data_IF_832083213771
#
_entry.id   IF_832083213771
#
_cell.length_a   1.000
_cell.length_b   1.000
_cell.length_c   1.000
_cell.angle_alpha   90.00
_cell.angle_beta   90.00
_cell.angle_gamma   90.00
#
_symmetry.space_group_name_H-M   'P 1'
#
loop_
_entity.id
_entity.type
_entity.pdbx_description
1 polymer ?
#
# COMPACT_ATOMS: atom_id res chain seq x y z
N UNK A 1 3.25 22.87 49.39
CA UNK A 1 3.02 22.99 48.09
C UNK A 1 3.02 21.83 47.61
N UNK A 2 3.09 20.23 48.49
CA UNK A 2 2.99 19.07 48.01
C UNK A 2 1.70 18.22 48.57
N UNK A 3 0.39 18.37 48.31
CA UNK A 3 -0.53 17.52 49.04
C UNK A 3 -1.49 18.01 48.07
N UNK A 4 -1.72 18.76 47.15
CA UNK A 4 -3.11 18.99 46.58
C UNK A 4 -3.23 18.61 44.86
N UNK A 5 -2.09 18.07 44.56
CA UNK A 5 -1.59 17.10 43.67
C UNK A 5 -2.14 15.74 43.72
N UNK A 6 -2.56 15.25 44.57
CA UNK A 6 -2.79 13.85 44.95
C UNK A 6 -4.53 13.98 44.99
N UNK A 7 -5.34 14.97 45.41
CA UNK A 7 -6.59 15.02 45.53
C UNK A 7 -7.03 15.07 44.19
N UNK A 8 -6.66 14.92 43.14
CA UNK A 8 -7.32 15.32 41.54
C UNK A 8 -7.02 13.60 41.19
N UNK A 9 -6.35 12.53 41.68
CA UNK A 9 -6.22 11.75 41.18
C UNK A 9 -7.48 10.58 41.55
N UNK A 10 -8.67 11.37 42.44
CA UNK A 10 -9.91 10.26 42.43
C UNK A 10 -11.28 10.88 41.69
N UNK A 11 -11.28 11.83 41.14
CA UNK A 11 -11.90 11.93 40.20
C UNK A 11 -12.50 10.82 39.39
N UNK A 12 -13.05 9.50 39.54
CA UNK A 12 -14.53 8.80 39.22
C UNK A 12 -13.67 8.58 37.69
N UNK A 13 -13.33 7.19 37.67
CA UNK A 13 -13.05 6.46 36.53
C UNK A 13 -15.05 6.26 36.09
N UNK A 14 -15.08 7.59 35.53
CA UNK A 14 -16.31 7.55 34.66
C UNK A 14 -16.79 6.58 33.59
N UNK A 15 -16.95 5.23 33.97
CA UNK A 15 -17.50 4.03 32.65
C UNK A 15 -17.92 5.04 31.90
N UNK A 16 -17.92 5.03 30.97
CA UNK A 16 -18.09 5.82 29.36
C UNK A 16 -19.61 5.23 29.26
N UNK A 17 -20.43 6.11 29.72
CA UNK A 17 -21.72 5.61 29.97
C UNK A 17 -22.58 6.06 28.34
N UNK A 18 -23.79 4.93 28.42
CA UNK A 18 -24.55 4.38 27.43
C UNK A 18 -25.39 5.61 27.14
N UNK A 19 -25.74 6.88 27.86
CA UNK A 19 -25.95 7.73 27.62
C UNK A 19 -25.33 8.67 26.86
N UNK A 20 -23.83 8.50 26.61
CA UNK A 20 -22.86 9.34 25.78
C UNK A 20 -22.76 8.93 24.59
N UNK A 21 -22.98 9.37 23.23
CA UNK A 21 -22.96 9.62 21.97
C UNK A 21 -21.32 8.51 21.22
N UNK A 22 -20.58 8.87 22.11
CA UNK A 22 -19.46 8.43 22.24
C UNK A 22 -18.97 6.86 22.56
N UNK A 23 -20.33 6.27 23.66
CA UNK A 23 -20.64 5.36 23.54
C UNK A 23 -20.79 4.79 22.63
N UNK A 24 -22.02 5.13 21.76
CA UNK A 24 -21.94 4.24 20.73
C UNK A 24 -21.28 4.22 19.51
N UNK A 25 -20.28 5.44 19.42
CA UNK A 25 -19.64 5.87 17.90
C UNK A 25 -18.33 4.34 18.44
N UNK A 26 -17.87 4.51 19.65
CA UNK A 26 -17.14 3.38 20.39
C UNK A 26 -17.49 2.10 20.42
N UNK A 27 -18.86 1.72 20.30
CA UNK A 27 -19.39 0.41 20.11
C UNK A 27 -19.79 -0.10 18.74
N UNK A 28 -19.49 0.32 18.07
CA UNK A 28 -19.91 0.73 16.14
C UNK A 28 -18.52 0.50 16.12
N UNK A 29 -17.82 1.35 16.46
CA UNK A 29 -16.27 0.87 15.99
C UNK A 29 -15.73 -0.26 16.19
N UNK A 30 -15.91 -0.93 17.90
CA UNK A 30 -15.53 -2.39 18.18
C UNK A 30 -16.50 -3.38 17.20
N UNK A 31 -17.78 -3.49 17.29
CA UNK A 31 -18.42 -4.32 16.26
C UNK A 31 -18.24 -4.42 14.63
N UNK A 32 -17.78 -2.98 13.99
CA UNK A 32 -16.99 -3.59 12.77
C UNK A 32 -15.60 -3.81 12.50
N UNK A 33 -15.06 -3.61 13.74
CA UNK A 33 -13.52 -4.48 13.97
C UNK A 33 -13.72 -6.08 14.19
N UNK A 34 -14.85 -5.99 14.77
CA UNK A 34 -14.78 -7.84 15.06
C UNK A 34 -15.22 -8.26 13.81
N UNK A 35 -15.89 -7.54 13.25
CA UNK A 35 -16.61 -8.28 11.75
C UNK A 35 -15.08 -8.03 10.55
N UNK A 36 -14.90 -7.17 10.41
CA UNK A 36 -13.22 -7.05 10.00
C UNK A 36 -12.13 -7.83 10.51
N UNK A 37 -11.80 -8.58 11.74
CA UNK A 37 -11.16 -9.57 12.02
C UNK A 37 -11.75 -11.01 11.72
N UNK A 38 -13.25 -11.37 11.83
CA UNK A 38 -13.83 -12.65 11.53
C UNK A 38 -13.70 -12.29 9.78
N UNK A 39 -13.57 -11.58 9.07
CA UNK A 39 -13.84 -11.99 7.71
C UNK A 39 -12.29 -11.96 7.41
N UNK A 40 -11.19 -11.13 7.93
CA UNK A 40 -9.74 -11.74 7.75
C UNK A 40 -9.47 -13.35 8.28
N UNK A 41 -9.73 -13.53 9.00
CA UNK A 41 -9.95 -15.69 9.44
C UNK A 41 -9.94 -16.44 8.15
N UNK A 42 -12.10 -15.69 7.64
CA UNK A 42 -12.33 -16.68 6.62
C UNK A 42 -11.66 -16.48 5.39
N UNK A 43 -10.78 -15.46 4.83
CA UNK A 43 -9.61 -15.01 4.15
C UNK A 43 -8.76 -15.86 4.40
N UNK A 44 -8.34 -15.69 5.81
CA UNK A 44 -6.94 -16.66 5.73
C UNK A 44 -7.49 -18.38 5.84
N UNK A 45 -8.44 -18.85 5.99
CA UNK A 45 -8.56 -20.54 5.94
C UNK A 45 -9.06 -20.54 4.49
N UNK A 46 -9.34 -19.65 3.73
CA UNK A 46 -9.73 -19.65 2.49
C UNK A 46 -8.67 -20.07 1.51
N UNK A 47 -7.46 -19.23 1.91
CA UNK A 47 -6.40 -19.28 1.21
C UNK A 47 -5.29 -19.79 1.65
N UNK A 48 -5.38 -20.61 2.66
CA UNK A 48 -4.50 -21.18 3.52
C UNK A 48 -4.07 -22.38 2.65
N UNK A 49 -4.82 -23.45 1.87
CA UNK A 49 -4.40 -24.53 1.24
C UNK A 49 -3.92 -23.86 -0.12
N UNK A 50 -4.08 -22.56 -0.55
CA UNK A 50 -2.90 -21.99 -1.48
C UNK A 50 -1.23 -21.64 -1.14
N UNK A 51 -1.31 -21.36 0.50
CA UNK A 51 -0.19 -21.34 1.48
C UNK A 51 0.64 -22.38 1.33
N UNK A 52 0.32 -23.77 1.54
CA UNK A 52 0.61 -24.90 1.84
C UNK A 52 1.34 -25.52 0.69
N UNK A 53 0.77 -25.35 -0.79
CA UNK A 53 1.35 -25.80 -1.83
C UNK A 53 2.53 -25.44 -2.50
N UNK A 54 2.96 -24.02 -1.93
CA UNK A 54 4.65 -23.48 -2.53
C UNK A 54 5.71 -24.49 -1.98
N UNK A 55 6.33 -25.71 -2.30
CA UNK A 55 7.40 -25.66 -1.50
C UNK A 55 8.98 -24.92 -2.66
N UNK A 56 9.03 -23.60 -2.02
CA UNK A 56 10.10 -22.69 -2.44
C UNK A 56 9.30 -21.17 -1.97
N UNK A 57 9.63 -20.66 -1.07
CA UNK A 57 9.07 -19.31 -0.53
C UNK A 57 7.99 -18.79 -0.14
N UNK A 58 7.73 -17.42 0.71
CA UNK A 58 6.55 -17.17 1.23
C UNK A 58 5.52 -17.03 0.00
N UNK A 59 4.80 -17.78 -0.17
CA UNK A 59 3.49 -18.26 -1.54
C UNK A 59 3.62 -16.22 -1.43
N UNK A 60 2.84 -15.45 -2.65
CA UNK A 60 2.60 -14.09 -2.65
C UNK A 60 1.26 -13.78 -2.15
N UNK A 61 0.42 -14.18 -2.24
CA UNK A 61 -0.78 -14.51 -1.12
C UNK A 61 -0.79 -14.76 0.36
N UNK A 62 0.32 -15.46 0.92
CA UNK A 62 0.88 -15.56 2.22
C UNK A 62 1.30 -14.27 2.80
N UNK A 63 1.91 -13.30 2.13
CA UNK A 63 2.74 -11.92 2.23
C UNK A 63 1.31 -11.30 2.28
N UNK A 64 0.43 -10.80 1.11
CA UNK A 64 -1.05 -10.14 0.86
C UNK A 64 -1.60 -10.11 2.64
N UNK A 65 -1.92 -11.72 2.65
CA UNK A 65 -2.53 -11.88 3.80
C UNK A 65 -1.69 -11.79 4.97
N UNK A 66 -0.38 -11.63 5.38
CA UNK A 66 0.28 -10.71 6.32
C UNK A 66 0.28 -9.56 6.93
N UNK A 67 0.52 -8.34 5.19
CA UNK A 67 -0.19 -7.31 5.34
C UNK A 67 -1.35 -6.71 5.52
N UNK A 68 -1.88 -7.47 5.52
CA UNK A 68 -3.71 -7.31 5.73
C UNK A 68 -3.88 -7.40 7.09
N UNK A 69 -2.87 -8.58 8.04
CA UNK A 69 -3.51 -8.61 8.63
C UNK A 69 -3.18 -7.33 9.91
N UNK A 70 -1.36 -7.16 9.63
CA UNK A 70 -0.75 -6.05 10.40
C UNK A 70 -1.63 -4.72 10.35
N UNK A 71 -2.88 -4.77 9.06
CA UNK A 71 -3.55 -3.46 9.48
C UNK A 71 -4.95 -3.49 9.73
N UNK A 72 -5.55 -5.20 9.32
CA UNK A 72 -7.04 -5.30 10.05
C UNK A 72 -6.68 -5.27 11.60
N UNK A 73 -5.31 -5.65 12.42
CA UNK A 73 -5.26 -6.03 13.94
C UNK A 73 -4.52 -4.73 14.06
N UNK A 74 -4.06 -3.55 13.34
CA UNK A 74 -3.97 -2.44 14.08
C UNK A 74 -4.95 -1.42 14.00
N UNK A 75 -6.04 -1.59 12.85
CA UNK A 75 -6.84 -1.13 13.26
C UNK A 75 -8.29 -0.87 14.33
N UNK A 76 -7.98 -2.55 14.09
CA UNK A 76 -8.75 -3.05 15.63
C UNK A 76 -8.26 -2.87 16.92
N UNK A 77 -7.08 -2.52 17.11
CA UNK A 77 -6.58 -2.02 18.00
C UNK A 77 -7.00 -0.65 18.68
N UNK A 78 -6.62 0.18 17.39
CA UNK A 78 -6.85 1.41 17.49
C UNK A 78 -8.57 2.44 17.75
N UNK A 79 -9.16 1.16 17.14
CA UNK A 79 -10.93 0.73 17.30
C UNK A 79 -11.14 0.25 19.40
N UNK A 80 -10.61 -0.22 19.96
CA UNK A 80 -10.78 -0.99 20.93
C UNK A 80 -10.38 0.43 21.59
N UNK A 81 -9.42 0.93 21.60
CA UNK A 81 -8.77 1.67 22.55
C UNK A 81 -8.30 3.20 21.29
N UNK A 82 -9.61 3.76 20.94
CA UNK A 82 -9.09 5.16 20.95
C UNK A 82 -8.21 5.90 20.70
N UNK A 83 -7.53 7.01 20.34
CA UNK A 83 -7.14 8.35 20.91
C UNK A 83 -7.08 9.18 19.69
N UNK A 84 -6.28 10.19 19.74
CA UNK A 84 -6.01 11.76 19.31
C UNK A 84 -4.74 11.45 19.52
N UNK A 85 -3.63 11.31 18.72
CA UNK A 85 -2.34 11.38 19.09
C UNK A 85 -1.55 12.72 19.12
N UNK A 86 -1.86 14.17 18.43
CA UNK A 86 -1.61 15.30 18.68
C UNK A 86 -1.93 15.97 20.44
N UNK A 87 -3.27 15.91 20.03
CA UNK A 87 -4.10 16.26 21.20
C UNK A 87 -3.98 15.47 22.58
N UNK A 88 -3.45 14.06 22.66
CA UNK A 88 -2.87 13.36 23.99
C UNK A 88 -4.12 12.85 24.64
N UNK A 89 -5.35 12.88 23.48
CA UNK A 89 -6.63 12.25 24.03
C UNK A 89 -6.61 10.88 23.89
N UNK A 90 -7.11 10.23 25.02
CA UNK A 90 -7.57 8.93 24.68
C UNK A 90 -9.25 8.44 25.71
N UNK A 91 -9.85 7.51 25.26
CA UNK A 91 -11.12 6.93 25.86
C UNK A 91 -11.11 5.87 27.30
N UNK A 92 -9.65 5.48 27.16
CA UNK A 92 -9.63 4.69 28.33
C UNK A 92 -7.81 4.55 28.86
N UNK A 93 -7.93 4.82 30.23
CA UNK A 93 -6.63 4.58 31.10
C UNK A 93 -6.24 3.24 31.29
N UNK A 94 -5.08 3.30 29.98
CA UNK A 94 -4.22 2.08 30.20
C UNK A 94 -2.71 2.91 29.34
N UNK A 95 -1.92 1.95 29.92
CA UNK A 95 -0.68 2.19 28.89
C UNK A 95 -0.32 1.73 27.43
N UNK A 96 -1.41 0.95 27.08
CA UNK A 96 -1.69 1.03 25.93
C UNK A 96 -1.95 1.72 24.66
N UNK A 97 -3.14 2.63 25.48
CA UNK A 97 -3.49 4.08 25.02
C UNK A 97 -2.84 5.14 24.89
N UNK A 98 -1.42 5.02 25.54
CA UNK A 98 0.13 5.80 25.19
C UNK A 98 0.17 6.29 23.80
N UNK A 99 0.39 7.36 22.76
CA UNK A 99 0.84 7.85 22.14
C UNK A 99 1.48 6.97 21.28
N UNK A 100 3.01 6.97 21.63
CA UNK A 100 3.72 5.85 21.43
C UNK A 100 3.55 4.75 20.99
N UNK A 101 2.87 3.72 21.47
CA UNK A 101 2.08 2.72 21.04
C UNK A 101 1.54 2.93 19.97
N UNK A 102 0.23 3.55 19.66
CA UNK A 102 -0.77 3.98 19.48
C UNK A 102 -0.25 4.11 18.21
N UNK A 103 0.81 5.27 17.52
CA UNK A 103 0.90 5.50 16.39
C UNK A 103 2.41 4.89 15.74
N UNK A 104 3.03 3.94 16.59
CA UNK A 104 3.63 2.53 15.92
C UNK A 104 3.06 1.66 15.39
N UNK A 105 1.40 1.20 16.12
CA UNK A 105 1.28 0.20 15.63
C UNK A 105 0.57 1.05 14.54
N UNK A 106 -0.06 2.23 14.29
CA UNK A 106 -0.63 2.98 12.84
C UNK A 106 0.78 2.96 12.03
N UNK A 107 1.53 3.03 12.24
CA UNK A 107 3.02 3.04 11.12
C UNK A 107 3.17 1.83 10.74
N UNK A 108 3.10 0.58 11.22
CA UNK A 108 3.49 -0.54 10.82
C UNK A 108 2.09 -0.68 10.13
N UNK A 109 0.84 -0.33 10.62
CA UNK A 109 -0.47 -0.82 9.69
C UNK A 109 -0.62 -0.29 8.11
N UNK A 110 0.05 1.17 8.47
CA UNK A 110 -0.19 2.15 6.83
C UNK A 110 0.95 1.61 6.16
N UNK A 111 2.18 1.66 6.82
CA UNK A 111 3.52 1.15 5.60
C UNK A 111 3.02 -0.43 4.91
N UNK A 112 2.15 -1.00 5.54
CA UNK A 112 1.55 -2.42 5.36
C UNK A 112 0.76 -2.66 4.21
N UNK A 113 -0.45 -1.75 4.17
CA UNK A 113 -1.55 -1.20 3.38
C UNK A 113 -1.24 -0.53 2.49
N UNK A 114 -0.34 0.35 1.96
CA UNK A 114 0.81 0.88 1.10
C UNK A 114 1.34 -0.29 0.07
N UNK A 115 2.48 -1.03 0.99
CA UNK A 115 2.47 -1.97 0.03
C UNK A 115 1.66 -3.07 -0.59
N UNK A 116 0.40 -3.53 0.26
CA UNK A 116 -0.31 -3.94 -0.96
C UNK A 116 -0.63 -3.12 -1.81
N UNK A 117 -0.99 -1.87 -1.87
CA UNK A 117 -1.13 -1.57 -2.91
C UNK A 117 -0.15 -1.38 -3.82
N UNK A 118 1.14 -1.42 -3.52
CA UNK A 118 2.12 -1.46 -4.35
C UNK A 118 2.84 -2.78 -5.25
N UNK A 119 1.74 -3.70 -4.51
CA UNK A 119 1.99 -5.41 -5.01
C UNK A 119 1.26 -5.20 -6.08
N UNK A 120 -0.15 -4.68 -5.43
CA UNK A 120 -1.11 -4.87 -6.81
C UNK A 120 -0.87 -4.06 -8.22
N UNK A 121 -0.36 -2.82 -7.97
CA UNK A 121 -0.04 -2.27 -9.09
C UNK A 121 1.07 -2.87 -9.59
N UNK A 122 2.44 -3.46 -9.04
CA UNK A 122 3.21 -3.86 -9.73
C UNK A 122 3.05 -5.15 -10.21
N UNK A 123 1.56 -5.84 -10.01
CA UNK A 123 1.68 -7.24 -10.57
C UNK A 123 0.72 -6.71 -11.98
N UNK A 124 0.15 -5.79 -11.84
CA UNK A 124 -0.79 -5.36 -12.86
C UNK A 124 -0.12 -4.87 -13.94
N UNK A 125 0.35 -3.94 -13.81
CA UNK A 125 1.66 -3.48 -14.51
C UNK A 125 2.78 -3.99 -15.40
N UNK A 126 2.90 -5.10 -14.72
CA UNK A 126 3.46 -6.17 -15.15
C UNK A 126 3.22 -7.32 -16.05
N UNK A 127 1.65 -7.70 -15.79
CA UNK A 127 0.97 -8.14 -17.24
C UNK A 127 0.76 -7.52 -18.09
N UNK A 128 0.10 -6.21 -17.89
CA UNK A 128 0.18 -5.51 -19.16
C UNK A 128 1.06 -4.89 -19.85
N UNK A 129 2.06 -5.02 -19.26
CA UNK A 129 3.36 -4.53 -19.89
C UNK A 129 3.45 -2.58 -19.58
N UNK A 130 2.85 -2.29 -18.38
CA UNK A 130 2.57 -0.65 -18.54
C UNK A 130 3.52 -0.41 -17.44
N UNK A 131 4.79 0.67 -17.81
CA UNK A 131 5.46 1.10 -17.12
C UNK A 131 5.78 1.82 -16.14
N UNK A 132 4.07 3.28 -16.66
CA UNK A 132 3.72 4.23 -15.55
C UNK A 132 3.00 3.62 -14.45
N UNK A 133 2.65 2.46 -14.83
CA UNK A 133 2.14 1.85 -13.48
C UNK A 133 3.25 1.05 -13.06
N UNK A 134 3.81 0.73 -13.39
CA UNK A 134 5.21 0.24 -12.52
C UNK A 134 6.16 1.05 -11.73
N UNK A 135 6.15 2.20 -12.31
CA UNK A 135 6.90 3.71 -12.00
C UNK A 135 5.64 3.91 -10.37
N UNK A 136 4.22 4.02 -11.09
CA UNK A 136 3.66 4.30 -9.82
C UNK A 136 3.87 3.32 -8.76
N UNK A 137 4.06 2.17 -8.65
CA UNK A 137 4.64 0.91 -7.58
C UNK A 137 5.42 1.37 -6.81
N UNK A 138 6.37 1.35 -7.31
CA UNK A 138 7.84 1.66 -6.95
C UNK A 138 8.10 2.81 -6.10
N UNK A 139 6.92 4.13 -6.00
CA UNK A 139 7.00 5.36 -5.40
C UNK A 139 5.88 5.28 -4.19
N UNK A 140 5.43 4.38 -3.79
CA UNK A 140 4.11 4.47 -3.03
C UNK A 140 4.72 4.47 -2.08
N UNK A 141 5.69 2.95 -1.48
CA UNK A 141 5.96 3.10 -0.38
C UNK A 141 7.22 4.03 0.32
N UNK A 142 7.96 4.51 -0.75
CA UNK A 142 9.07 5.19 -0.09
C UNK A 142 8.47 6.80 0.24
N UNK A 143 7.09 7.21 -0.33
CA UNK A 143 6.38 8.02 -0.16
C UNK A 143 5.55 8.11 1.39
N UNK A 144 5.18 6.83 1.63
CA UNK A 144 4.47 6.85 3.10
C UNK A 144 5.47 6.64 3.76
N UNK A 145 6.95 6.40 3.77
CA UNK A 145 7.61 6.56 4.95
C UNK A 145 8.00 7.79 5.07
N UNK A 146 8.03 8.77 3.79
CA UNK A 146 8.25 9.87 4.21
C UNK A 146 6.88 10.53 5.14
N UNK A 147 6.18 10.24 4.61
CA UNK A 147 4.64 10.37 5.09
C UNK A 147 4.11 10.19 6.66
N UNK A 148 5.36 9.15 7.39
CA UNK A 148 5.33 8.48 8.35
C UNK A 148 5.93 9.57 9.45
N UNK A 149 7.50 9.73 8.81
CA UNK A 149 8.20 10.85 9.33
C UNK A 149 7.98 12.02 10.06
N UNK A 150 6.66 12.94 9.23
CA UNK A 150 5.64 13.85 9.39
C UNK A 150 4.86 13.35 10.28
N UNK A 151 4.35 12.38 10.55
CA UNK A 151 3.59 11.59 11.01
C UNK A 151 3.94 11.66 12.99
N UNK A 152 5.33 11.25 13.02
CA UNK A 152 5.66 11.09 14.20
C UNK A 152 6.60 12.51 14.36
N UNK A 153 6.87 13.25 13.48
CA UNK A 153 7.78 14.31 13.67
C UNK A 153 6.17 15.30 14.67
N UNK A 154 4.98 15.33 13.65
CA UNK A 154 4.05 16.00 14.41
C UNK A 154 3.34 15.74 15.72
N UNK A 155 3.27 14.45 15.91
CA UNK A 155 2.49 13.48 17.51
C UNK A 155 4.00 14.05 18.29
N UNK A 156 5.22 13.87 17.62
CA UNK A 156 6.44 14.48 19.10
C UNK A 156 6.14 15.67 19.33
N UNK A 157 6.13 16.67 18.38
CA UNK A 157 6.69 18.19 18.57
C UNK A 157 5.29 18.68 18.64
N UNK A 158 3.62 18.01 18.88
CA UNK A 158 2.51 18.69 18.69
C UNK A 158 2.17 19.49 17.89
N UNK A 159 2.78 19.56 16.48
CA UNK A 159 2.81 20.43 15.33
C UNK A 159 1.94 19.92 14.70
N UNK A 160 0.94 20.28 14.51
CA UNK A 160 -0.27 20.03 13.15
C UNK A 160 -0.05 19.88 11.96
N UNK A 161 0.44 21.02 11.88
CA UNK A 161 1.19 20.96 10.22
C UNK A 161 2.28 19.44 9.54
N UNK A 162 2.65 18.77 10.56
CA UNK A 162 2.88 17.67 10.28
C UNK A 162 1.92 16.63 10.14
N UNK A 163 0.78 16.69 10.31
CA UNK A 163 -0.06 15.79 10.35
C UNK A 163 -0.90 16.48 8.44
N UNK A 164 -0.69 17.87 8.24
CA UNK A 164 -1.60 18.29 7.47
C UNK A 164 -0.18 17.96 5.66
N UNK A 165 0.94 17.88 6.19
CA UNK A 165 1.89 16.88 5.11
C UNK A 165 1.89 16.03 4.81
N UNK A 166 1.91 15.28 6.12
CA UNK A 166 1.66 13.91 5.91
C UNK A 166 0.25 13.66 5.04
N UNK A 167 -0.78 13.89 5.71
CA UNK A 167 -2.48 13.59 4.46
C UNK A 167 -2.41 14.28 3.24
N UNK A 168 -1.35 15.10 3.49
CA UNK A 168 -1.16 15.66 1.59
C UNK A 168 -0.38 14.50 0.85
N UNK A 169 0.56 13.86 1.67
CA UNK A 169 1.61 13.08 0.67
C UNK A 169 0.53 11.81 0.52
N UNK A 170 -0.35 11.38 1.10
CA UNK A 170 -1.44 10.57 1.73
C UNK A 170 -1.95 10.87 -0.11
N UNK A 171 -2.63 11.79 -0.14
CA UNK A 171 -3.42 12.23 -1.01
C UNK A 171 -2.82 12.11 -2.91
N UNK A 172 -1.42 12.36 -2.53
CA UNK A 172 -0.61 12.50 -3.71
C UNK A 172 -0.19 10.78 -4.21
N UNK A 173 -0.05 10.23 -3.49
CA UNK A 173 0.28 8.80 -3.48
C UNK A 173 -1.29 7.98 -3.76
N UNK A 174 -2.52 8.22 -3.18
CA UNK A 174 -3.24 7.60 -4.23
C UNK A 174 -4.14 8.71 -5.34
N UNK A 175 -3.65 9.47 -5.34
CA UNK A 175 -3.60 10.18 -7.04
C UNK A 175 -2.92 9.49 -7.76
N UNK A 176 -1.79 8.90 -7.82
CA UNK A 176 -0.71 8.47 -8.21
C UNK A 176 -1.29 6.86 -8.74
N UNK A 177 -1.90 6.42 -7.31
CA UNK A 177 -2.57 5.43 -7.55
C UNK A 177 -3.70 5.14 -8.62
N UNK A 178 -4.77 6.12 -8.19
CA UNK A 178 -5.63 6.48 -9.35
C UNK A 178 -5.40 6.63 -10.75
N UNK A 179 -4.38 7.22 -10.87
CA UNK A 179 -4.09 7.18 -12.29
C UNK A 179 -3.21 6.35 -13.08
N UNK A 180 -2.91 5.25 -12.05
CA UNK A 180 -2.05 3.96 -12.83
C UNK A 180 -3.54 2.73 -13.11
N UNK A 181 -4.44 3.08 -12.24
CA UNK A 181 -5.72 2.35 -12.46
C UNK A 181 -6.57 2.73 -13.80
N UNK A 182 -6.74 4.04 -13.94
CA UNK A 182 -7.09 4.89 -15.14
C UNK A 182 -6.58 3.74 -15.81
N UNK A 183 -4.92 3.99 -15.94
CA UNK A 183 -4.00 3.81 -16.92
C UNK A 183 -4.50 2.13 -17.66
N UNK A 184 -4.85 1.34 -16.49
CA UNK A 184 -5.10 -0.44 -16.48
C UNK A 184 -6.43 -0.23 -17.22
N UNK A 185 -7.26 0.57 -16.70
CA UNK A 185 -8.61 0.61 -17.19
C UNK A 185 -9.06 0.02 -18.74
N UNK A 186 -8.47 0.16 -19.29
CA UNK A 186 -8.75 -0.19 -21.09
C UNK A 186 -8.00 -1.88 -21.63
N UNK A 187 -7.35 -2.12 -20.28
CA UNK A 187 -6.40 -3.09 -20.95
C UNK A 187 -7.28 -4.66 -20.14
N UNK A 188 -8.56 -4.22 -19.59
CA UNK A 188 -9.43 -5.41 -18.77
C UNK A 188 -10.62 -5.27 -19.40
N UNK A 189 -11.84 -6.15 -19.71
CA UNK A 189 -13.05 -6.42 -19.70
C UNK A 189 -13.39 -7.04 -18.59
N UNK A 190 -15.24 -7.13 -18.59
CA UNK A 190 -16.14 -7.19 -17.98
C UNK A 190 -15.85 -7.25 -16.67
N UNK A 191 -16.09 -8.52 -15.53
CA UNK A 191 -16.11 -8.19 -13.73
C UNK A 191 -14.62 -7.45 -13.67
N UNK A 192 -13.66 -7.29 -13.96
CA UNK A 192 -12.37 -6.96 -13.58
C UNK A 192 -12.16 -5.48 -13.98
N UNK A 193 -12.76 -5.34 -15.10
CA UNK A 193 -12.90 -3.50 -15.16
C UNK A 193 -13.85 -2.66 -14.34
N UNK A 194 -15.09 -3.34 -13.88
CA UNK A 194 -15.75 -2.88 -13.14
C UNK A 194 -15.32 -3.10 -12.05
N UNK A 195 -14.00 -3.67 -10.99
CA UNK A 195 -13.61 -3.89 -10.20
C UNK A 195 -12.63 -2.92 -9.71
N UNK A 196 -11.82 -2.37 -11.09
CA UNK A 196 -10.89 -1.13 -11.06
C UNK A 196 -11.63 0.42 -11.23
N UNK A 197 -13.07 0.25 -11.88
CA UNK A 197 -13.96 1.43 -11.99
C UNK A 197 -14.65 2.15 -9.95
N UNK A 198 -14.33 0.78 -9.55
CA UNK A 198 -15.15 0.70 -7.76
C UNK A 198 -13.78 1.60 -7.22
N UNK A 199 -13.00 1.16 -7.74
CA UNK A 199 -11.62 0.80 -7.19
C UNK A 199 -11.55 2.88 -7.02
N UNK A 200 -11.36 3.34 -8.31
CA UNK A 200 -11.11 4.58 -9.09
C UNK A 200 -12.38 5.23 -8.30
N UNK A 201 -13.50 5.24 -8.32
CA UNK A 201 -14.57 5.87 -7.34
C UNK A 201 -14.06 6.37 -6.19
N UNK A 202 -13.95 4.51 -5.16
CA UNK A 202 -13.70 4.85 -4.16
C UNK A 202 -12.49 5.91 -3.69
N UNK A 203 -11.09 5.32 -4.63
CA UNK A 203 -9.91 6.25 -4.28
C UNK A 203 -10.59 8.19 -4.57
N UNK A 204 -11.08 8.59 -5.78
CA UNK A 204 -11.46 9.59 -5.98
C UNK A 204 -12.75 10.55 -4.46
N UNK A 205 -12.99 9.42 -4.17
CA UNK A 205 -13.77 9.96 -2.90
C UNK A 205 -13.04 10.30 -1.66
N UNK A 206 -11.93 9.15 -1.42
CA UNK A 206 -11.43 9.46 -0.56
C UNK A 206 -10.15 10.68 -0.65
N UNK A 207 -9.68 10.86 -1.94
CA UNK A 207 -9.35 11.98 -2.39
C UNK A 207 -10.03 13.68 -2.36
N UNK A 208 -11.18 13.59 -2.26
CA UNK A 208 -12.43 14.27 -1.80
C UNK A 208 -12.33 14.54 -0.24
N UNK A 209 -12.29 13.90 0.42
CA UNK A 209 -12.64 13.81 1.82
C UNK A 209 -10.81 14.57 2.62
N UNK A 210 -9.93 13.75 2.13
CA UNK A 210 -8.79 14.17 2.08
C UNK A 210 -8.37 15.61 1.86
N UNK A 211 -8.94 16.11 0.86
CA UNK A 211 -8.81 17.81 -0.11
C UNK A 211 -9.59 18.64 1.27
N UNK A 212 -10.70 18.02 1.57
CA UNK A 212 -12.09 19.12 2.34
C UNK A 212 -12.35 18.92 3.22
N UNK A 213 -11.98 18.20 3.53
CA UNK A 213 -12.18 17.54 5.78
C UNK A 213 -10.82 17.55 6.54
N UNK A 214 -9.95 16.40 5.68
CA UNK A 214 -8.82 16.30 6.59
C UNK A 214 -7.75 17.05 6.70
N UNK A 215 -7.08 17.31 5.53
CA UNK A 215 -6.17 18.37 5.40
C UNK A 215 -6.43 19.68 5.78
N UNK A 216 -7.05 20.29 5.86
CA UNK A 216 -8.34 21.50 6.15
C UNK A 216 -8.21 21.33 8.22
N UNK A 217 -8.75 20.78 8.41
CA UNK A 217 -8.72 19.95 9.71
C UNK A 217 -7.53 20.84 10.70
N UNK A 218 -6.43 20.19 9.87
CA UNK A 218 -4.90 20.11 10.46
C UNK A 218 -4.26 20.99 10.27
N UNK A 219 -4.74 22.33 9.06
CA UNK A 219 -4.43 23.42 8.78
C UNK A 219 -5.02 24.61 9.89
N UNK A 220 -5.98 23.62 9.82
CA UNK A 220 -6.86 25.17 10.85
C UNK A 220 -6.14 25.14 12.49
N UNK A 221 -6.36 23.62 12.81
CA UNK A 221 -5.71 23.54 14.27
C UNK A 221 -3.97 24.15 14.19
N UNK A 222 -3.21 23.79 13.12
CA UNK A 222 -2.02 24.33 13.19
C UNK A 222 -2.27 25.80 13.09
N UNK A 223 -3.18 27.05 12.23
CA UNK A 223 -3.64 28.32 12.41
C UNK A 223 -3.72 29.20 13.29
N UNK A 224 -4.64 27.48 14.62
CA UNK A 224 -4.96 28.69 15.51
C UNK A 224 -3.96 28.06 17.01
N UNK A 225 -2.89 26.96 16.81
CA UNK A 225 -1.75 27.30 17.69
C UNK A 225 -1.00 28.52 17.49
N UNK A 226 -0.61 28.65 16.50
CA UNK A 226 0.20 29.68 16.12
C UNK A 226 -0.28 31.29 16.66
N UNK A 227 -1.60 31.06 15.94
CA UNK A 227 -2.14 32.41 17.04
C UNK A 227 -2.47 32.66 18.24
N UNK A 228 -2.27 31.25 18.94
CA UNK A 228 -2.64 31.46 20.23
C UNK A 228 -0.98 31.33 21.09
N UNK A 229 0.26 31.71 20.30
CA UNK A 229 1.39 31.31 20.81
C UNK A 229 1.98 30.14 20.95
N UNK A 230 1.10 29.11 20.64
CA UNK A 230 1.37 27.59 21.60
C UNK A 230 2.87 27.53 21.17
N UNK A 231 3.65 26.87 22.53
CA UNK A 231 4.75 26.58 22.37
C UNK A 231 5.42 25.28 21.64
N UNK A 232 5.42 24.67 20.50
CA UNK A 232 5.90 23.38 20.22
C UNK A 232 6.71 22.86 21.42
N UNK A 233 6.83 20.85 21.43
CA UNK A 233 7.83 20.48 21.97
C UNK A 233 9.52 20.31 21.65
N UNK A 234 9.60 20.31 22.33
CA UNK A 234 11.54 19.74 21.63
C UNK A 234 11.39 18.87 21.33
N UNK A 235 11.81 17.47 20.33
CA UNK A 235 11.88 16.68 20.03
C UNK A 235 12.01 15.19 20.93
N UNK A 236 13.25 15.78 22.34
CA UNK A 236 13.26 14.98 23.21
C UNK A 236 12.32 14.58 24.71
N UNK A 237 11.84 16.33 24.49
CA UNK A 237 10.49 16.35 25.45
C UNK A 237 9.50 15.74 25.35
N UNK A 238 9.08 16.34 23.45
CA UNK A 238 7.90 15.22 23.13
C UNK A 238 8.34 14.18 23.00
N UNK A 239 9.21 13.30 22.92
CA UNK A 239 9.13 11.69 23.08
C UNK A 239 9.14 11.09 24.26
N UNK A 240 9.42 12.07 25.35
CA UNK A 240 8.81 11.82 26.80
C UNK A 240 7.65 11.96 27.17
N UNK A 241 6.89 12.89 26.46
CA UNK A 241 5.73 13.43 26.76
C UNK A 241 4.62 12.38 25.73
N UNK A 242 4.83 11.92 24.93
CA UNK A 242 4.40 10.34 23.94
C UNK A 242 4.11 9.42 24.48
N UNK A 243 5.39 9.33 25.40
CA UNK A 243 5.44 8.16 26.52
C UNK A 243 4.64 8.20 27.20
N UNK A 244 4.74 8.91 27.91
CA UNK A 244 4.07 9.37 29.77
C UNK A 244 2.27 9.92 29.66
N UNK A 245 2.39 10.41 28.46
CA UNK A 245 1.33 11.40 28.83
C UNK A 245 0.10 11.17 27.67
N UNK A 246 -1.20 10.71 28.55
CA UNK A 246 -2.34 10.44 27.62
C UNK A 246 -3.10 11.23 28.75
N UNK A 247 -4.70 11.64 28.64
CA UNK A 247 -5.66 12.54 28.70
C UNK A 247 -6.82 11.85 28.89
N UNK A 248 -7.33 10.91 29.69
CA UNK A 248 -8.65 10.18 29.13
C UNK A 248 -9.95 11.78 28.75
N UNK A 249 -10.43 11.47 28.18
CA UNK A 249 -11.79 12.67 28.00
C UNK A 249 -13.09 11.58 27.22
N UNK A 250 -14.11 11.69 27.61
CA UNK A 250 -15.36 11.30 27.37
C UNK A 250 -16.20 12.33 26.99
N UNK A 251 -15.70 13.66 26.60
CA UNK A 251 -16.53 15.03 25.94
C UNK A 251 -16.62 14.92 24.28
N UNK A 252 -17.78 14.95 23.69
CA UNK A 252 -18.09 14.95 22.79
C UNK A 252 -17.06 15.67 21.78
N UNK A 253 -17.39 17.33 22.27
CA UNK A 253 -16.66 18.00 22.19
C UNK A 253 -15.19 18.09 21.61
N UNK A 254 -14.43 17.54 22.38
CA UNK A 254 -12.96 17.31 21.68
C UNK A 254 -12.69 16.07 21.28
N UNK A 255 -13.64 15.40 20.37
CA UNK A 255 -13.46 13.83 19.54
C UNK A 255 -14.68 14.22 18.36
N UNK A 256 -15.04 15.30 18.19
CA UNK A 256 -16.54 15.28 17.21
C UNK A 256 -15.63 15.36 15.93
N UNK A 257 -14.15 16.13 15.70
CA UNK A 257 -13.65 16.13 14.55
C UNK A 257 -12.47 15.09 14.14
N UNK A 258 -12.42 14.16 15.17
CA UNK A 258 -11.39 12.82 15.03
C UNK A 258 -12.34 11.60 14.31
N UNK A 259 -14.17 12.06 14.63
CA UNK A 259 -15.04 10.95 14.28
C UNK A 259 -15.24 10.08 13.08
N UNK A 260 -15.21 11.56 12.01
CA UNK A 260 -15.25 11.07 10.97
C UNK A 260 -13.88 10.15 10.00
N UNK A 261 -13.23 11.01 10.89
CA UNK A 261 -11.50 10.30 9.35
C UNK A 261 -11.41 8.69 10.20
N UNK A 262 -11.90 8.52 11.52
CA UNK A 262 -11.23 7.14 12.29
C UNK A 262 -12.13 6.35 12.08
N UNK A 263 -13.65 6.93 11.56
CA UNK A 263 -14.75 5.80 10.97
C UNK A 263 -14.12 5.54 9.72
N UNK A 264 -13.86 5.87 9.20
CA UNK A 264 -13.43 5.73 7.76
C UNK A 264 -11.97 4.85 7.42
N UNK A 265 -11.45 5.60 8.26
CA UNK A 265 -9.81 4.41 8.42
C UNK A 265 -9.89 3.19 9.26
N UNK A 266 -11.00 2.90 10.10
CA UNK A 266 -10.93 1.55 10.80
C UNK A 266 -11.69 0.99 9.98
N UNK A 267 -12.62 1.32 8.80
CA UNK A 267 -13.66 0.73 8.37
C UNK A 267 -13.58 0.66 6.91
N UNK A 268 -13.47 1.34 5.92
CA UNK A 268 -13.65 1.12 4.51
C UNK A 268 -12.38 0.87 3.91
N UNK A 269 -11.25 1.35 4.83
CA UNK A 269 -10.32 1.22 4.74
C UNK A 269 -9.52 -0.18 4.97
N UNK A 270 -10.30 -0.50 5.69
CA UNK A 270 -9.60 -2.01 6.20
C UNK A 270 -10.46 -2.79 5.15
N UNK A 271 -11.73 -2.98 4.75
CA UNK A 271 -12.42 -3.27 3.71
C UNK A 271 -11.62 -3.36 2.13
N UNK A 272 -10.86 -2.29 1.89
CA UNK A 272 -9.99 -1.99 0.67
C UNK A 272 -8.48 -3.00 0.88
N UNK A 273 -8.09 -2.69 2.15
CA UNK A 273 -7.04 -4.45 2.20
C UNK A 273 -7.25 -4.85 2.14
N UNK A 274 -9.08 -5.69 2.95
CA UNK A 274 -9.05 -7.31 2.72
C UNK A 274 -9.55 -7.25 1.01
N UNK A 275 -10.38 -6.72 0.41
CA UNK A 275 -10.14 -6.61 -1.11
C UNK A 275 -9.08 -6.55 -1.79
N UNK A 276 -7.91 -6.20 -1.64
CA UNK A 276 -6.63 -6.14 -2.35
C UNK A 276 -6.33 -7.50 -2.28
N UNK A 277 -6.25 -8.27 -1.20
CA UNK A 277 -6.13 -10.08 -0.99
C UNK A 277 -6.67 -10.87 -1.62
N UNK A 278 -8.68 -10.43 -2.05
CA UNK A 278 -8.86 -11.06 -2.72
C UNK A 278 -8.22 -11.13 -4.40
N UNK A 279 -8.47 -9.75 -4.40
CA UNK A 279 -8.13 -9.30 -6.15
C UNK A 279 -6.69 -10.13 -6.40
N UNK A 280 -5.48 -10.43 -4.96
CA UNK A 280 -4.16 -10.63 -5.65
C UNK A 280 -4.87 -12.33 -5.56
N UNK A 281 -5.68 -12.89 -5.32
CA UNK A 281 -6.05 -14.43 -5.47
C UNK A 281 -6.45 -14.55 -6.46
N UNK A 282 -7.28 -13.86 -7.04
CA UNK A 282 -7.61 -14.04 -8.54
C UNK A 282 -6.73 -14.06 -9.41
N UNK A 283 -4.86 -13.70 -9.47
CA UNK A 283 -4.45 -13.73 -10.18
C UNK A 283 -4.62 -14.16 -11.95
N UNK A 284 -4.27 -15.71 -11.08
CA UNK A 284 -4.50 -16.62 -12.54
C UNK A 284 -5.98 -16.56 -13.62
N UNK A 285 -6.44 -15.91 -13.31
CA UNK A 285 -8.04 -15.66 -14.10
C UNK A 285 -7.90 -14.70 -14.71
N UNK A 286 -6.91 -13.47 -14.20
CA UNK A 286 -6.73 -12.03 -14.62
C UNK A 286 -6.75 -12.17 -15.74
N UNK A 287 -6.02 -13.15 -16.87
CA UNK A 287 -5.74 -12.99 -18.13
C UNK A 287 -7.04 -13.34 -19.42
N UNK A 288 -7.70 -14.33 -18.37
CA UNK A 288 -9.02 -13.97 -19.73
C UNK A 288 -10.02 -13.26 -19.64
N UNK A 289 -9.66 -11.66 -18.72
CA UNK A 289 -10.31 -10.31 -19.25
C UNK A 289 -9.55 -9.24 -19.64
N UNK A 290 -8.51 -10.01 -20.52
CA UNK A 290 -7.67 -8.76 -21.20
C UNK A 290 -8.47 -8.53 -22.19
N UNK A 291 -8.39 -7.27 -22.81
CA UNK A 291 -9.20 -7.38 -23.96
C UNK A 291 -8.77 -8.01 -25.60
N UNK A 292 -9.01 -8.24 -26.27
CA UNK A 292 -9.14 -9.21 -27.49
C UNK A 292 -7.93 -8.07 -28.64
N UNK A 293 -7.96 -7.24 -28.75
CA UNK A 293 -7.23 -6.51 -29.16
C UNK A 293 -5.85 -6.11 -28.46
N UNK A 294 -5.74 -6.44 -27.72
CA UNK A 294 -4.44 -6.44 -26.85
C UNK A 294 -3.63 -7.78 -26.63
N UNK A 295 -4.47 -8.88 -26.94
CA UNK A 295 -3.75 -9.94 -27.48
C UNK A 295 -3.50 -9.80 -28.89
N UNK A 296 -3.98 -9.43 -29.25
CA UNK A 296 -3.30 -9.43 -31.02
C UNK A 296 -2.49 -8.27 -30.82
N UNK A 297 -2.00 -7.51 -30.43
CA UNK A 297 -0.47 -6.68 -30.11
C UNK A 297 0.11 -7.25 -29.82
N UNK A 298 -0.05 -8.16 -28.52
CA UNK A 298 1.36 -8.75 -28.30
C UNK A 298 1.32 -10.05 -29.33
N UNK A 299 0.41 -10.62 -30.10
CA UNK A 299 0.86 -11.58 -30.92
C UNK A 299 1.57 -11.14 -31.80
N UNK A 300 1.29 -9.59 -32.23
CA UNK A 300 2.22 -8.70 -33.10
C UNK A 300 3.37 -8.97 -33.30
N UNK A 301 3.76 -8.28 -31.67
CA UNK A 301 5.05 -7.80 -31.27
C UNK A 301 5.63 -9.00 -31.16
N UNK A 302 5.28 -9.73 -30.63
CA UNK A 302 5.91 -11.11 -30.42
C UNK A 302 6.15 -11.83 -31.95
N UNK A 303 5.92 -11.44 -32.66
CA UNK A 303 6.23 -11.88 -34.15
C UNK A 303 7.19 -11.10 -34.73
N UNK A 304 7.34 -9.64 -34.45
CA UNK A 304 7.55 -8.46 -35.42
C UNK A 304 9.07 -9.36 -34.20
N UNK A 305 8.81 -9.33 -32.97
CA UNK A 305 10.50 -9.77 -32.53
C UNK A 305 11.26 -10.57 -32.94
N UNK A 306 10.44 -12.32 -32.86
CA UNK A 306 10.98 -12.88 -33.60
C UNK A 306 11.14 -13.03 -35.29
N UNK A 307 10.75 -12.10 -35.83
CA UNK A 307 11.22 -11.68 -37.17
C UNK A 307 12.21 -10.73 -37.42
N UNK A 308 12.60 -10.03 -36.78
CA UNK A 308 13.94 -9.37 -36.15
C UNK A 308 14.94 -10.47 -36.08
N UNK A 309 14.89 -11.37 -35.07
CA UNK A 309 15.94 -12.49 -34.55
C UNK A 309 15.94 -13.09 -35.59
N UNK A 310 15.30 -13.51 -36.90
CA UNK A 310 15.65 -14.22 -37.73
C UNK A 310 16.50 -13.32 -39.03
N UNK A 311 16.03 -12.14 -38.99
CA UNK A 311 17.11 -11.05 -40.04
C UNK A 311 18.49 -11.14 -39.67
N UNK A 312 19.40 -11.98 -38.49
CA UNK A 312 20.75 -12.00 -38.06
C UNK A 312 21.16 -13.21 -37.45
N UNK A 313 20.66 -13.93 -38.89
CA UNK A 313 22.09 -15.03 -39.10
C UNK A 313 22.16 -14.61 -40.69
N UNK A 314 22.83 -14.11 -40.63
CA UNK A 314 24.01 -13.84 -42.22
C UNK A 314 25.18 -15.42 -41.91
N UNK A 315 24.92 -16.39 -42.58
CA UNK A 315 26.06 -17.24 -42.65
C UNK A 315 27.01 -16.77 -43.67
N UNK A 316 28.54 -16.98 -43.24
CA UNK A 316 29.24 -16.48 -43.83
C UNK A 316 29.26 -17.63 -45.22
N UNK A 317 29.55 -17.50 -46.25
CA UNK A 317 29.58 -18.42 -47.62
C UNK A 317 31.21 -18.75 -47.23
N UNK A 318 31.08 -19.99 -47.28
CA UNK A 318 32.34 -20.32 -47.83
C UNK A 318 32.59 -20.04 -49.46
N UNK A 319 34.33 -20.22 -49.29
CA UNK A 319 34.75 -19.68 -50.57
C UNK A 319 34.80 -21.11 -51.36
N UNK A 320 34.64 -20.97 -52.60
CA UNK A 320 34.57 -22.29 -53.96
C UNK A 320 36.15 -22.70 -53.86
N UNK A 321 35.81 -24.35 -53.92
CA UNK A 321 37.01 -24.52 -54.41
C UNK A 321 37.55 -24.31 -55.75
N UNK A 322 38.89 -24.19 -55.53
CA UNK A 322 39.16 -23.70 -57.51
C UNK A 322 39.96 -25.21 -58.10
N UNK A 323 39.23 -25.18 -59.32
CA UNK A 323 39.46 -26.65 -60.01
C UNK A 323 41.55 -25.92 -60.27
N UNK A 324 41.65 -27.35 -60.01
CA UNK A 324 42.81 -27.78 -60.54
C UNK A 324 42.75 -28.18 -62.31
N UNK A 325 43.45 -27.37 -63.56
CA UNK A 325 43.54 -27.80 -64.49
C UNK A 325 44.61 -29.00 -64.13
N UNK A 326 44.20 -30.25 -65.34
CA UNK A 326 45.03 -31.10 -65.65
C UNK A 326 46.49 -30.78 -66.10
N UNK A 327 47.74 -31.85 -66.24
CA UNK A 327 48.43 -31.35 -66.85
C UNK A 327 48.91 -32.07 -68.37
N UNK A 328 49.79 -32.02 -69.62
CA UNK A 328 49.45 -32.05 -70.57
C UNK A 328 50.56 -33.56 -70.70
N UNK A 329 50.55 -34.41 -71.06
CA UNK A 329 51.56 -35.91 -71.65
C UNK A 329 52.63 -35.52 -72.05
N UNK A 330 53.47 -36.26 -71.66
CA UNK A 330 54.89 -36.73 -71.82
C UNK A 330 54.99 -37.69 -72.80
N UNK A 331 55.23 -38.03 -73.89
CA UNK A 331 55.66 -39.64 -74.38
C UNK A 331 56.51 -39.06 -75.01
N UNK A 332 57.08 -39.89 -75.47
CA UNK A 332 58.63 -40.89 -76.09
C UNK A 332 60.26 -41.19 -75.99
N UNK A 333 60.86 -41.83 -76.05
CA UNK A 333 62.18 -41.93 -75.22
C UNK A 333 62.58 -43.30 -75.29
N UNK A 334 62.25 -44.34 -75.69
CA UNK A 334 62.61 -45.76 -76.19
C UNK A 334 63.97 -46.21 -76.62
N UNK A 335 64.87 -47.11 -75.79
CA UNK A 335 65.44 -47.56 -76.59
C UNK A 335 65.46 -49.28 -76.27
N UNK A 336 65.47 -50.35 -77.21
CA UNK A 336 65.35 -51.33 -76.61
C UNK A 336 67.40 -52.40 -76.32
N UNK A 337 67.20 -52.85 -75.90
CA UNK A 337 68.03 -54.24 -75.39
C UNK A 337 67.65 -55.20 -75.69
N UNK A 338 67.69 -56.23 -77.07
CA UNK A 338 67.99 -56.54 -78.01
C UNK A 338 67.64 -57.45 -79.03
N UNK A 339 67.53 -57.90 -80.21
CA UNK A 339 68.33 -58.59 -81.32
C UNK A 339 67.56 -58.17 -82.17
#
# INVERSE_FOLDING_TARGET
MSLEWRARSTSVSRSLAWSNPLAWWWGVLTVVSGVNIAVWFVLYRQFHEQLTGSLGGPSGIGLMLLLSAAYVFGCAFRSFLPRADVQRICLFDTWLSSVVVGRSVATVAEICFAAQWAIILHQLGTMTGADTTLNAAAVIVPLILIAECFSWYAVVTTNYLGNAIENSIWAVVFFIVGAGLCRLLPEFDGPVRVVLIIAIIGIAGYLAFLMTVDVPMYLSRWRAGVADGSKLLGPLEGLRDVSTRWVVTHDLAEWKDEIAWMSLYFSAAVWASLALCVCYSLESHLPRYRTEVTIASWSSDAFAAAGKQQSVIYLPALPPLAHCRPAPPVCEGGSESGT
#
